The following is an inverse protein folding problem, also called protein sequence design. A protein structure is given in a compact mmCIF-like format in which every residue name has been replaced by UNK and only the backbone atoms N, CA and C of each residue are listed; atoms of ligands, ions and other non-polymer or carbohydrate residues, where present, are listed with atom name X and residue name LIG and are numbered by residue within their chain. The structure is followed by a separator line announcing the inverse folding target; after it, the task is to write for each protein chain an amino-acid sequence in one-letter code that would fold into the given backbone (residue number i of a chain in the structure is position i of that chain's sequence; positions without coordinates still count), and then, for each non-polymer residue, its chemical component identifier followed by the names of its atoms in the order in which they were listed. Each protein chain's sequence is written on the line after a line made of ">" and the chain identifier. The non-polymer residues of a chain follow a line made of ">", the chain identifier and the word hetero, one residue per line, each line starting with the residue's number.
data_IF_936280483369
#
_entry.id   IF_936280483369
#
_cell.length_a   1.000
_cell.length_b   1.000
_cell.length_c   1.000
_cell.angle_alpha   90.00
_cell.angle_beta   90.00
_cell.angle_gamma   90.00
#
_symmetry.space_group_name_H-M   'P 1'
#
loop_
_entity.id
_entity.type
_entity.pdbx_description
1 polymer ?
#
# COMPACT_ATOMS: atom_id res chain seq x y z
N UNK A 1 5.03 13.11 -27.36
CA UNK A 1 3.56 13.31 -26.53
C UNK A 1 4.21 13.09 -24.98
N UNK A 2 3.80 14.40 -24.29
CA UNK A 2 4.42 14.49 -23.09
C UNK A 2 2.77 14.07 -22.33
N UNK A 3 3.67 13.10 -21.61
CA UNK A 3 2.54 13.22 -20.04
C UNK A 3 2.53 14.54 -18.93
N UNK A 4 1.11 15.03 -19.52
CA UNK A 4 0.50 15.88 -18.44
C UNK A 4 0.42 15.36 -17.24
N UNK A 5 1.14 15.27 -15.87
CA UNK A 5 0.84 14.86 -14.80
C UNK A 5 -0.15 16.12 -14.12
N UNK A 6 -0.98 15.87 -13.72
CA UNK A 6 -1.56 16.97 -12.91
C UNK A 6 -1.11 17.34 -11.88
N UNK A 7 -0.81 18.47 -11.89
CA UNK A 7 -0.48 19.65 -10.67
C UNK A 7 -1.14 19.40 -9.84
N UNK A 8 -0.20 19.28 -8.33
CA UNK A 8 -0.83 19.61 -7.67
C UNK A 8 -0.94 18.75 -6.27
N UNK A 9 -0.74 17.09 -6.36
CA UNK A 9 -1.05 15.74 -5.60
C UNK A 9 -0.17 14.95 -5.30
N UNK A 10 -0.18 13.92 -4.15
CA UNK A 10 0.65 12.67 -3.85
C UNK A 10 0.41 11.48 -5.00
N UNK A 11 1.41 11.22 -5.35
CA UNK A 11 1.31 10.25 -6.29
C UNK A 11 0.17 9.19 -5.58
N UNK A 12 -0.21 7.90 -6.50
CA UNK A 12 -1.33 7.17 -6.11
C UNK A 12 -0.79 6.42 -5.41
N UNK A 13 -1.67 5.85 -4.36
CA UNK A 13 -1.20 4.78 -3.83
C UNK A 13 -0.76 3.11 -4.48
N UNK A 14 0.37 2.35 -4.42
CA UNK A 14 0.25 1.10 -5.07
C UNK A 14 0.55 0.17 -3.59
N UNK A 15 -0.18 -0.70 -3.87
CA UNK A 15 0.04 -2.12 -3.05
C UNK A 15 0.23 -3.59 -3.69
N UNK A 16 1.66 -4.00 -3.67
CA UNK A 16 2.29 -4.88 -3.95
C UNK A 16 1.69 -6.06 -3.04
N UNK A 17 1.04 -7.09 -3.75
CA UNK A 17 1.33 -8.60 -2.85
C UNK A 17 2.07 -9.44 -3.04
N UNK A 18 2.56 -9.49 -2.30
CA UNK A 18 4.07 -10.32 -2.20
C UNK A 18 3.78 -11.27 -1.53
N UNK A 19 2.48 -11.96 -1.42
CA UNK A 19 1.72 -13.11 -0.87
C UNK A 19 1.57 -14.28 -1.33
N UNK A 20 1.78 -15.12 -1.42
CA UNK A 20 1.18 -16.44 -2.16
C UNK A 20 -0.82 -16.60 -2.31
N UNK A 21 -1.16 -15.57 -1.93
CA UNK A 21 -2.36 -15.59 -1.52
C UNK A 21 -3.21 -14.14 -2.18
N UNK A 22 -4.43 -14.16 -2.32
CA UNK A 22 -5.19 -12.50 -2.54
C UNK A 22 -5.30 -12.01 -1.30
N UNK A 23 -5.35 -10.91 -1.42
CA UNK A 23 -5.94 -10.08 -0.20
C UNK A 23 -6.83 -8.92 -0.68
N UNK A 24 -7.38 -8.47 0.16
CA UNK A 24 -8.08 -7.34 0.20
C UNK A 24 -8.18 -6.50 2.06
N UNK A 25 -8.43 -5.09 1.48
CA UNK A 25 -8.58 -4.09 2.62
C UNK A 25 -8.86 -2.82 2.16
N UNK A 26 -8.29 -2.22 2.84
CA UNK A 26 -8.68 -0.44 3.05
C UNK A 26 -7.46 0.67 3.07
N UNK A 27 -7.68 1.49 1.91
CA UNK A 27 -6.55 2.59 2.25
C UNK A 27 -7.20 3.92 2.72
N UNK A 28 -6.73 4.02 4.34
CA UNK A 28 -7.12 5.43 4.78
C UNK A 28 -6.34 6.18 4.66
N UNK A 29 -6.98 7.75 4.68
CA UNK A 29 -6.45 9.26 4.45
C UNK A 29 -6.81 9.99 5.73
N UNK A 30 -5.78 10.70 5.85
CA UNK A 30 -5.94 11.85 7.03
C UNK A 30 -6.85 12.93 6.22
N UNK A 31 -8.14 13.42 6.42
CA UNK A 31 -9.09 14.32 6.59
C UNK A 31 -10.76 13.34 6.02
N UNK A 32 -11.66 14.39 6.67
CA UNK A 32 -12.51 14.13 6.21
C UNK A 32 -13.50 14.53 4.56
N UNK A 33 -12.57 15.01 4.32
CA UNK A 33 -12.60 15.61 2.73
C UNK A 33 -12.11 14.46 1.64
N UNK A 34 -11.32 13.29 2.50
CA UNK A 34 -10.94 11.92 1.58
C UNK A 34 -11.24 10.92 1.62
N UNK A 35 -11.69 10.12 0.76
CA UNK A 35 -13.04 9.10 0.41
C UNK A 35 -11.75 8.06 0.38
N UNK A 36 -11.90 7.01 1.54
CA UNK A 36 -11.02 6.24 1.82
C UNK A 36 -10.98 4.95 0.67
N UNK A 37 -10.36 4.33 -0.09
CA UNK A 37 -10.25 3.17 -0.95
C UNK A 37 -10.13 1.87 -0.06
N UNK A 38 -11.15 1.54 -0.76
CA UNK A 38 -11.25 -0.28 -0.76
C UNK A 38 -10.87 -1.08 -2.40
N UNK A 39 -9.83 -1.83 -1.68
CA UNK A 39 -9.28 -2.74 -2.66
C UNK A 39 -9.21 -3.95 -2.63
N UNK A 40 -8.55 -4.67 -3.64
CA UNK A 40 -8.44 -6.50 -3.64
C UNK A 40 -7.65 -6.43 -4.79
N UNK A 41 -6.45 -7.34 -4.34
CA UNK A 41 -5.02 -7.61 -5.21
C UNK A 41 -5.03 -9.21 -5.13
N UNK A 42 -4.77 -9.74 -6.35
CA UNK A 42 -4.15 -11.18 -6.62
C UNK A 42 -3.00 -11.03 -5.76
N UNK A 43 -2.38 -12.56 -5.62
CA UNK A 43 -1.01 -12.96 -5.28
C UNK A 43 -0.07 -12.54 -6.33
N UNK A 44 0.44 -11.73 -5.91
CA UNK A 44 1.86 -11.14 -7.23
C UNK A 44 1.50 -10.06 -7.85
N UNK A 45 0.40 -9.35 -7.61
CA UNK A 45 -0.22 -8.46 -8.29
C UNK A 45 -0.23 -7.26 -7.64
N UNK A 46 -0.15 -6.30 -8.07
CA UNK A 46 0.24 -4.67 -7.45
C UNK A 46 -1.66 -3.89 -7.98
N UNK A 47 -2.41 -3.45 -6.69
CA UNK A 47 -3.35 -2.83 -7.06
C UNK A 47 -2.96 -1.46 -6.94
N UNK A 48 -3.78 -0.66 -7.65
CA UNK A 48 -3.25 1.28 -8.00
C UNK A 48 -4.55 2.06 -7.46
N UNK A 49 -4.51 2.65 -6.37
CA UNK A 49 -5.64 4.10 -6.92
C UNK A 49 -5.80 4.51 -7.43
N UNK A 50 -7.04 4.75 -7.92
CA UNK A 50 -7.48 6.35 -8.95
C UNK A 50 -6.63 7.46 -8.96
N UNK A 51 -6.54 7.85 -7.26
CA UNK A 51 -5.61 9.31 -7.10
C UNK A 51 -5.64 9.06 -5.60
N UNK A 52 -5.21 9.67 -4.89
CA UNK A 52 -5.73 10.30 -3.59
C UNK A 52 -5.28 11.97 -3.55
N UNK A 53 -4.67 13.04 -4.46
CA UNK A 53 -4.44 14.58 -4.28
C UNK A 53 -3.63 14.73 -3.35
N UNK A 54 -4.36 15.36 -2.34
CA UNK A 54 -3.04 15.94 -1.66
C UNK A 54 -3.78 15.12 -0.11
N UNK A 55 -4.44 14.18 0.07
CA UNK A 55 -4.65 13.03 0.88
C UNK A 55 -3.20 12.34 1.57
N UNK A 56 -3.15 12.48 2.79
CA UNK A 56 -1.42 11.90 3.37
C UNK A 56 -2.79 10.09 3.52
N UNK A 57 -1.97 9.42 3.68
CA UNK A 57 -2.15 7.86 4.10
C UNK A 57 -1.96 7.70 5.42
N UNK A 58 -2.99 7.53 6.58
CA UNK A 58 -2.60 7.34 7.85
C UNK A 58 -3.29 5.89 7.96
N UNK A 59 -3.66 5.11 7.57
CA UNK A 59 -3.13 3.40 7.57
C UNK A 59 -3.97 2.67 6.23
N UNK A 60 -3.18 1.34 6.62
CA UNK A 60 -3.70 0.32 5.04
C UNK A 60 -3.72 -0.66 6.27
N UNK A 61 -5.20 -1.11 5.85
CA UNK A 61 -5.47 -2.54 6.38
C UNK A 61 -5.02 -3.63 4.99
N UNK A 62 -4.88 -5.37 5.45
CA UNK A 62 -4.91 -5.79 4.83
C UNK A 62 -5.80 -6.74 5.53
N UNK A 63 -6.50 -7.82 4.54
CA UNK A 63 -6.89 -9.51 5.03
C UNK A 63 -6.74 -10.52 4.00
N UNK A 64 -5.54 -11.42 4.39
CA UNK A 64 -5.15 -12.35 3.52
C UNK A 64 -5.78 -13.26 2.95
N UNK A 65 -6.75 -14.05 2.04
CA UNK A 65 -7.34 -15.06 2.21
C UNK A 65 -6.27 -16.17 1.95
N UNK A 66 -5.93 -17.27 2.08
CA UNK A 66 -5.28 -18.68 2.89
C UNK A 66 -6.50 -20.10 2.44
N UNK A 67 -5.81 -20.83 2.44
CA UNK A 67 -6.73 -22.18 2.75
C UNK A 67 -7.23 -22.47 4.21
N UNK A 68 -6.07 -21.95 4.93
CA UNK A 68 -7.11 -22.32 6.47
C UNK A 68 -8.14 -20.49 6.92
N UNK A 69 -8.42 -20.03 5.69
CA UNK A 69 -9.00 -18.99 6.04
C UNK A 69 -8.85 -17.37 6.31
N UNK A 70 -9.13 -16.21 6.09
CA UNK A 70 -9.02 -15.13 6.46
C UNK A 70 -8.36 -14.54 7.28
N UNK A 71 -6.99 -14.27 7.02
CA UNK A 71 -6.21 -14.06 8.40
C UNK A 71 -5.46 -11.82 8.33
N UNK A 72 -6.00 -11.90 9.13
CA UNK A 72 -5.95 -10.83 9.52
C UNK A 72 -4.53 -9.66 9.32
N UNK A 73 -3.58 -9.08 8.44
CA UNK A 73 -2.19 -8.47 8.43
C UNK A 73 -2.14 -7.42 9.21
N UNK A 74 -1.11 -7.01 9.96
CA UNK A 74 -0.48 -6.18 10.92
C UNK A 74 -0.75 -5.06 9.81
N UNK A 75 -1.27 -4.19 10.14
CA UNK A 75 -1.57 -3.08 9.28
C UNK A 75 -0.28 -2.23 9.34
N UNK A 76 -0.31 -1.47 8.59
CA UNK A 76 0.61 -0.22 8.18
C UNK A 76 -0.11 1.10 9.08
N UNK A 77 0.72 1.66 10.05
CA UNK A 77 -0.19 2.99 10.40
C UNK A 77 1.03 3.70 10.64
N UNK A 78 -0.04 5.29 10.58
CA UNK A 78 0.90 6.57 10.64
C UNK A 78 0.24 7.89 10.74
N UNK A 79 0.76 8.77 11.46
CA UNK A 79 -0.07 10.30 11.48
C UNK A 79 -0.51 10.64 10.53
N UNK A 80 -0.06 10.15 8.76
CA UNK A 80 -0.10 10.87 7.69
C UNK A 80 1.07 10.78 7.17
N UNK A 81 1.01 10.38 6.20
CA UNK A 81 2.58 10.31 5.18
C UNK A 81 2.19 10.61 4.04
N UNK A 82 2.90 10.64 3.25
CA UNK A 82 3.32 11.14 1.56
C UNK A 82 3.84 10.12 0.42
N UNK A 83 4.08 8.61 1.85
CA UNK A 83 4.56 7.63 0.75
C UNK A 83 2.95 7.04 0.29
N UNK A 84 3.72 6.74 -0.81
CA UNK A 84 2.96 5.65 -2.11
C UNK A 84 2.95 4.69 -2.87
N UNK A 85 3.91 4.16 -2.15
CA UNK A 85 4.35 2.72 -2.71
C UNK A 85 4.31 1.58 -0.83
N UNK A 86 3.32 0.98 -1.34
CA UNK A 86 3.04 -0.42 0.21
C UNK A 86 3.51 -1.67 -0.68
N UNK A 87 3.64 -2.72 0.58
CA UNK A 87 3.21 -4.13 -0.23
C UNK A 87 3.33 -4.94 1.29
N UNK A 88 2.43 -5.88 1.20
CA UNK A 88 1.49 -6.89 1.84
C UNK A 88 2.97 -7.93 1.92
N UNK A 89 3.40 -7.87 3.21
CA UNK A 89 4.70 -9.47 2.75
C UNK A 89 3.98 -10.47 3.88
N UNK A 90 4.34 -11.64 3.85
CA UNK A 90 4.55 -12.49 4.96
C UNK A 90 5.80 -12.74 5.89
N UNK A 91 5.63 -12.68 6.84
CA UNK A 91 6.54 -12.62 7.76
C UNK A 91 6.51 -13.25 8.80
N UNK A 92 5.99 -14.50 8.71
CA UNK A 92 6.05 -15.88 9.54
C UNK A 92 5.05 -16.61 8.82
N UNK A 93 4.79 -17.70 9.46
CA UNK A 93 3.50 -18.94 9.17
C UNK A 93 2.00 -18.21 9.33
N UNK A 94 1.28 -17.98 8.17
CA UNK A 94 0.28 -17.40 8.69
C UNK A 94 0.19 -15.94 9.40
N UNK A 95 1.12 -15.37 9.33
CA UNK A 95 1.83 -14.16 9.75
C UNK A 95 2.18 -13.35 8.40
N UNK A 96 1.06 -11.95 8.24
CA UNK A 96 0.84 -11.05 7.05
C UNK A 96 1.29 -9.65 7.94
N UNK A 97 1.84 -8.47 7.08
CA UNK A 97 2.26 -7.56 7.37
C UNK A 97 1.99 -6.08 6.15
N UNK A 98 1.62 -5.31 6.20
CA UNK A 98 1.81 -4.29 5.72
C UNK A 98 2.90 -3.33 5.85
N UNK A 99 3.53 -3.29 5.10
CA UNK A 99 5.11 -2.10 5.04
C UNK A 99 4.92 -1.35 3.81
N UNK A 100 5.72 -0.06 4.14
CA UNK A 100 6.35 0.79 3.00
C UNK A 100 7.12 0.57 2.30
N UNK A 101 7.21 0.17 0.99
CA UNK A 101 8.63 -0.22 -0.33
C UNK A 101 9.28 1.38 -0.08
N UNK A 102 11.03 1.05 0.11
CA UNK A 102 11.58 2.27 0.25
C UNK A 102 13.04 1.46 -0.76
N UNK A 103 13.06 2.05 -1.89
CA UNK A 103 13.97 1.73 -3.37
C UNK A 103 15.58 1.83 -2.55
N UNK A 104 15.89 1.03 -2.73
CA UNK A 104 17.40 0.70 -2.41
C UNK A 104 18.51 2.13 -2.75
N UNK A 105 18.16 2.73 -4.00
CA UNK A 105 18.58 3.44 -4.90
C UNK A 105 18.72 4.78 -3.96
N UNK A 106 19.86 4.87 -2.85
CA UNK A 106 20.67 5.73 -2.24
C UNK A 106 22.23 5.67 -0.94
N UNK A 107 22.50 4.14 -1.29
CA UNK A 107 23.78 3.82 -0.38
C UNK A 107 24.50 2.93 -1.81
N UNK A 108 24.70 4.32 -2.74
CA UNK A 108 26.39 4.06 -2.82
C UNK A 108 27.16 5.31 -2.34
N UNK A 109 27.73 4.43 -1.55
CA UNK A 109 28.79 4.88 -0.81
C UNK A 109 29.72 5.04 -1.46
N UNK A 110 30.65 6.40 -2.17
CA UNK A 110 31.70 6.57 -2.82
C UNK A 110 33.02 5.77 -1.75
N UNK A 111 33.19 4.98 -2.16
CA UNK A 111 34.57 4.35 -1.34
C UNK A 111 35.65 5.25 -2.33
#
# INVERSE_FOLDING_TARGET
>A
MGNRRPTGGYDPVRIYNSTSYNAFGAVEYASIFCSNDQYSVQRDETWQASGRGVCLVTRITATVRTPSGDIAAEPYTSSGTSYSQFAIIQVGPNQFRVTRVVSAARRRRKC
#
